data_IF_490339030352
#
_entry.id   IF_490339030352
#
_cell.length_a   1.000
_cell.length_b   1.000
_cell.length_c   1.000
_cell.angle_alpha   90.00
_cell.angle_beta   90.00
_cell.angle_gamma   90.00
#
_symmetry.space_group_name_H-M   'P 1'
#
loop_
_entity.id
_entity.type
_entity.pdbx_description
1 polymer ?
#
# COMPACT_ATOMS: atom_id res chain seq x y z
N UNK A 1 12.43 23.51 52.66
CA UNK A 1 13.74 22.13 51.65
C UNK A 1 12.34 21.90 50.83
N UNK A 2 11.38 21.12 50.81
CA UNK A 2 9.72 21.07 49.98
C UNK A 2 10.02 22.13 49.01
N UNK A 3 9.51 23.72 49.47
CA UNK A 3 9.19 24.38 48.62
C UNK A 3 10.01 24.99 47.82
N UNK A 4 11.44 24.98 48.18
CA UNK A 4 12.61 25.55 47.54
C UNK A 4 12.57 24.44 45.99
N UNK A 5 12.49 23.03 46.27
CA UNK A 5 12.61 21.81 45.25
C UNK A 5 11.17 22.38 44.61
N UNK A 6 10.38 22.73 44.90
CA UNK A 6 9.05 22.57 43.63
C UNK A 6 9.24 24.21 43.19
N UNK A 7 9.61 25.05 43.18
CA UNK A 7 10.57 26.59 42.92
C UNK A 7 11.30 26.36 41.65
N UNK A 8 11.98 25.45 41.54
CA UNK A 8 13.44 24.86 41.43
C UNK A 8 12.74 23.91 40.38
N UNK A 9 12.04 23.10 40.36
CA UNK A 9 11.35 21.85 39.36
C UNK A 9 10.66 23.12 38.42
N UNK A 10 9.63 24.05 38.65
CA UNK A 10 8.77 24.90 38.12
C UNK A 10 9.54 25.73 37.35
N UNK A 11 10.62 26.27 37.92
CA UNK A 11 11.57 26.98 37.00
C UNK A 11 11.97 26.13 35.50
N UNK A 12 12.59 24.91 36.13
CA UNK A 12 13.82 24.38 35.10
C UNK A 12 12.48 24.10 33.76
N UNK A 13 10.77 23.79 34.32
CA UNK A 13 9.94 23.30 33.73
C UNK A 13 9.53 24.86 32.78
N UNK A 14 9.57 25.61 33.02
CA UNK A 14 9.15 26.91 32.44
C UNK A 14 10.30 27.56 31.68
N UNK A 15 11.84 26.88 31.55
CA UNK A 15 12.66 27.72 30.97
C UNK A 15 13.06 26.32 29.89
N UNK A 16 11.95 25.48 29.97
CA UNK A 16 12.31 24.51 29.34
C UNK A 16 11.11 24.60 28.21
N UNK A 17 9.72 25.39 28.45
CA UNK A 17 8.78 25.45 27.82
C UNK A 17 9.04 26.62 26.84
N UNK A 18 9.73 27.76 27.55
CA UNK A 18 10.30 28.89 27.01
C UNK A 18 11.23 28.21 26.22
N UNK A 19 11.91 27.90 26.41
CA UNK A 19 13.30 26.98 25.50
C UNK A 19 13.04 26.59 23.99
N UNK A 20 11.87 25.49 24.44
CA UNK A 20 10.92 24.83 23.32
C UNK A 20 9.96 25.97 22.55
N UNK A 21 9.37 27.02 22.82
CA UNK A 21 8.90 28.05 22.21
C UNK A 21 9.91 28.89 21.02
N UNK A 22 10.91 29.27 22.13
CA UNK A 22 12.16 30.40 21.23
C UNK A 22 12.35 29.68 19.84
N UNK A 23 13.19 28.00 20.39
CA UNK A 23 13.58 27.55 18.98
C UNK A 23 12.64 27.71 17.90
N UNK A 24 11.51 27.13 18.10
CA UNK A 24 10.38 26.96 17.01
C UNK A 24 10.12 27.91 16.48
N UNK A 25 9.98 29.51 17.44
CA UNK A 25 9.76 30.84 16.51
C UNK A 25 10.91 30.83 15.59
N UNK A 26 12.46 30.81 16.20
CA UNK A 26 13.27 30.90 14.98
C UNK A 26 13.41 30.15 14.18
N UNK A 27 13.43 28.91 14.06
CA UNK A 27 13.50 28.27 12.72
C UNK A 27 12.67 28.37 12.33
N UNK A 28 10.53 28.79 12.38
CA UNK A 28 9.98 29.57 11.32
C UNK A 28 10.80 30.06 10.75
N UNK A 29 11.10 31.24 11.51
CA UNK A 29 11.65 32.57 10.46
C UNK A 29 12.99 32.39 9.77
N UNK A 30 13.56 31.45 10.10
CA UNK A 30 14.75 31.15 9.15
C UNK A 30 14.83 30.33 8.21
N UNK A 31 13.02 29.61 8.53
CA UNK A 31 13.25 28.84 7.06
C UNK A 31 12.45 30.22 5.80
N UNK A 32 11.33 30.56 6.76
CA UNK A 32 10.94 32.01 5.66
C UNK A 32 11.75 32.85 4.94
N UNK A 33 12.71 32.62 5.90
CA UNK A 33 13.95 33.99 5.09
C UNK A 33 14.25 32.79 3.71
N UNK A 34 14.81 31.83 4.33
CA UNK A 34 15.18 30.65 2.86
C UNK A 34 14.03 30.32 2.31
N UNK A 35 12.70 30.80 2.27
CA UNK A 35 11.69 31.08 1.54
C UNK A 35 11.55 31.97 0.33
N UNK A 36 11.93 33.37 0.78
CA UNK A 36 12.48 34.61 0.46
C UNK A 36 13.55 34.65 -0.06
N UNK A 37 14.35 34.11 -0.24
CA UNK A 37 16.02 34.26 -0.57
C UNK A 37 15.84 33.02 -1.66
N UNK A 38 15.22 31.89 -1.82
CA UNK A 38 15.09 30.91 -3.01
C UNK A 38 14.31 30.68 -3.57
N UNK A 39 12.60 31.27 -3.43
CA UNK A 39 11.72 30.90 -4.25
C UNK A 39 10.79 32.15 -3.94
N UNK A 40 11.42 33.54 -3.44
CA UNK A 40 10.80 34.99 -3.52
C UNK A 40 9.53 34.79 -3.25
N UNK A 41 9.10 34.29 -2.32
CA UNK A 41 7.69 34.41 -1.78
C UNK A 41 6.70 33.56 -2.63
N UNK A 42 6.79 32.70 -3.02
CA UNK A 42 6.19 31.88 -4.16
C UNK A 42 5.03 30.70 -3.20
N UNK A 43 5.07 31.08 -2.44
CA UNK A 43 4.55 29.78 -1.41
C UNK A 43 4.03 30.40 -0.14
N UNK A 44 2.61 29.72 0.33
CA UNK A 44 2.04 30.41 1.81
C UNK A 44 2.30 29.14 2.64
N UNK A 45 2.69 29.07 3.52
CA UNK A 45 3.25 27.83 5.26
C UNK A 45 1.71 28.05 5.14
N UNK A 46 1.29 26.02 4.60
CA UNK A 46 0.20 25.60 5.53
C UNK A 46 0.87 25.34 7.59
N UNK A 47 1.29 24.38 7.11
CA UNK A 47 1.99 23.55 8.29
C UNK A 47 3.29 24.24 8.39
N UNK A 48 3.48 24.43 9.89
CA UNK A 48 5.36 23.75 10.67
C UNK A 48 5.45 23.48 11.59
N UNK A 49 5.02 22.33 12.01
CA UNK A 49 5.41 21.44 13.24
C UNK A 49 6.54 20.57 13.81
N UNK A 50 6.66 20.78 14.54
CA UNK A 50 8.62 19.72 15.47
C UNK A 50 7.62 18.38 15.37
N UNK A 51 8.57 17.47 14.10
CA UNK A 51 8.18 16.35 14.18
C UNK A 51 9.15 15.50 14.86
N UNK A 52 9.21 15.75 16.44
CA UNK A 52 9.89 14.91 17.16
C UNK A 52 9.47 13.99 17.35
N UNK A 53 9.90 12.49 17.18
CA UNK A 53 8.95 11.32 17.73
C UNK A 53 9.81 10.22 18.01
N UNK A 54 9.85 9.12 18.62
CA UNK A 54 10.42 7.73 19.39
C UNK A 54 11.72 7.33 18.12
N UNK A 55 11.12 7.39 16.96
CA UNK A 55 11.34 6.43 16.02
C UNK A 55 12.53 8.06 15.17
N UNK A 56 12.61 9.27 15.51
CA UNK A 56 13.80 10.03 14.90
C UNK A 56 14.42 10.71 15.48
N UNK A 57 14.00 10.86 16.35
CA UNK A 57 14.55 11.40 18.06
C UNK A 57 15.57 12.65 17.75
N UNK A 58 15.33 13.67 16.15
CA UNK A 58 16.13 14.74 15.76
C UNK A 58 14.65 15.79 16.35
N UNK A 59 15.42 16.39 17.37
CA UNK A 59 14.17 17.77 17.77
C UNK A 59 14.75 18.75 16.55
N UNK A 60 15.69 19.19 15.56
CA UNK A 60 15.79 19.71 14.71
C UNK A 60 14.58 19.71 13.20
N UNK A 61 14.01 18.64 13.42
CA UNK A 61 13.17 18.23 12.43
C UNK A 61 11.41 18.77 12.39
N UNK A 62 11.30 19.10 11.43
CA UNK A 62 9.65 20.41 10.98
C UNK A 62 8.87 19.33 10.50
N UNK A 63 7.90 19.23 10.38
CA UNK A 63 7.09 18.95 9.18
C UNK A 63 6.49 20.02 8.76
N UNK A 64 6.90 20.01 7.35
CA UNK A 64 6.67 21.15 6.48
C UNK A 64 5.52 21.54 5.31
N UNK A 65 4.58 21.98 5.31
CA UNK A 65 3.47 22.24 4.08
C UNK A 65 3.47 23.36 3.85
N UNK A 66 3.34 23.70 2.19
CA UNK A 66 3.31 24.57 1.48
C UNK A 66 2.17 24.77 0.47
N UNK A 67 1.90 25.89 0.52
CA UNK A 67 0.67 25.78 -0.81
C UNK A 67 1.05 26.63 -1.70
N UNK A 68 1.27 26.71 -3.18
CA UNK A 68 1.39 27.14 -4.15
C UNK A 68 0.85 28.45 -4.44
N UNK A 69 1.61 29.91 -4.57
CA UNK A 69 0.18 30.55 -4.46
C UNK A 69 -1.23 31.16 -5.29
N UNK A 70 0.05 30.83 -6.95
CA UNK A 70 -0.87 30.72 -8.16
C UNK A 70 -1.72 29.37 -8.00
N UNK A 71 -1.41 28.75 -7.80
CA UNK A 71 -2.51 27.70 -7.67
C UNK A 71 -2.44 26.19 -6.13
N UNK A 72 -3.55 26.85 -5.26
CA UNK A 72 -3.97 26.61 -3.83
C UNK A 72 -4.28 25.28 -3.81
N UNK A 73 -4.35 24.18 -5.07
CA UNK A 73 -4.25 23.13 -5.02
C UNK A 73 -3.40 22.39 -5.07
N UNK A 74 -2.23 22.79 -5.12
CA UNK A 74 -0.80 22.20 -4.95
C UNK A 74 -0.18 22.70 -3.45
N UNK A 75 -0.34 21.23 -2.75
CA UNK A 75 0.04 21.65 -1.70
C UNK A 75 0.95 20.57 -1.60
N UNK A 76 2.52 20.54 -1.16
CA UNK A 76 3.68 20.06 -0.78
C UNK A 76 4.25 19.87 0.38
N UNK A 77 4.39 18.49 0.43
CA UNK A 77 4.86 18.32 2.08
C UNK A 77 6.04 17.45 2.03
N UNK A 78 6.68 18.12 3.60
CA UNK A 78 8.55 17.38 3.06
C UNK A 78 8.88 18.09 4.91
N UNK A 79 9.68 17.10 5.34
CA UNK A 79 10.46 17.80 6.63
C UNK A 79 11.88 18.22 6.31
N UNK A 80 11.75 19.49 7.09
CA UNK A 80 12.85 20.59 6.99
C UNK A 80 14.15 20.49 8.26
N UNK A 81 15.09 19.97 8.09
CA UNK A 81 16.08 20.43 9.36
C UNK A 81 16.64 21.54 9.15
N UNK A 82 15.95 22.31 11.07
CA UNK A 82 16.35 23.61 10.81
C UNK A 82 17.97 23.71 11.46
N UNK A 83 18.35 23.00 11.68
CA UNK A 83 19.85 22.85 11.72
C UNK A 83 20.82 22.88 10.89
N UNK A 84 20.64 22.01 9.80
CA UNK A 84 21.23 22.03 8.67
C UNK A 84 21.06 22.47 7.46
N UNK A 85 19.66 23.10 7.42
CA UNK A 85 18.87 23.45 6.22
C UNK A 85 18.64 22.89 5.05
N UNK A 86 18.41 21.34 5.02
CA UNK A 86 18.55 20.48 4.86
C UNK A 86 16.60 20.19 4.44
N UNK A 87 16.24 19.35 3.35
CA UNK A 87 15.09 19.04 2.93
C UNK A 87 14.89 17.46 3.13
N UNK A 88 14.42 17.06 3.39
CA UNK A 88 14.12 15.56 3.80
C UNK A 88 12.27 15.09 3.10
N UNK A 89 12.30 14.06 2.79
CA UNK A 89 10.89 13.52 1.87
C UNK A 89 10.98 12.07 1.93
N UNK A 90 9.73 11.43 3.25
CA UNK A 90 9.31 10.42 3.42
C UNK A 90 8.74 9.58 2.64
N UNK A 91 8.35 9.79 0.97
CA UNK A 91 8.18 9.32 0.12
C UNK A 91 8.45 8.93 -1.36
N UNK A 92 9.59 10.19 -1.20
CA UNK A 92 9.98 10.51 -2.61
C UNK A 92 11.26 9.72 -2.97
N UNK A 93 11.48 8.64 -4.47
CA UNK A 93 12.77 8.05 -4.39
C UNK A 93 13.37 8.83 -5.67
N UNK A 94 13.16 9.86 -5.84
CA UNK A 94 13.83 11.43 -7.20
C UNK A 94 15.05 11.40 -6.43
N UNK A 95 16.24 12.23 -7.55
CA UNK A 95 17.35 12.56 -7.24
C UNK A 95 17.16 13.66 -7.36
N UNK A 96 16.14 14.44 -7.86
CA UNK A 96 15.84 16.02 -7.68
C UNK A 96 15.08 16.54 -6.63
N UNK A 97 15.99 16.45 -5.37
CA UNK A 97 14.85 16.53 -3.66
C UNK A 97 14.58 18.50 -3.09
N UNK A 98 14.59 19.11 -4.46
CA UNK A 98 14.10 20.26 -4.15
C UNK A 98 12.54 20.87 -3.52
N UNK A 99 11.79 21.91 -3.19
CA UNK A 99 10.89 22.39 -3.29
C UNK A 99 10.26 22.67 -4.66
N UNK A 100 10.79 23.07 -5.55
CA UNK A 100 10.58 23.19 -6.82
C UNK A 100 10.40 22.22 -7.63
N UNK A 101 10.96 21.18 -7.32
CA UNK A 101 10.85 19.85 -7.99
C UNK A 101 9.60 19.00 -6.94
N UNK A 102 9.26 19.08 -6.18
CA UNK A 102 8.06 19.01 -5.53
C UNK A 102 6.93 19.42 -5.94
N UNK A 103 7.01 20.76 -6.42
CA UNK A 103 5.81 21.92 -6.76
C UNK A 103 5.50 20.90 -8.54
N UNK A 104 6.56 20.82 -8.83
CA UNK A 104 6.67 19.70 -10.76
C UNK A 104 5.97 18.74 -10.39
N UNK A 105 6.37 18.00 -9.57
CA UNK A 105 5.57 16.61 -9.04
C UNK A 105 4.37 17.16 -8.77
N UNK A 106 3.84 17.58 -7.82
CA UNK A 106 2.34 17.77 -7.71
C UNK A 106 1.72 18.21 -8.89
N UNK A 107 2.03 19.27 -9.47
CA UNK A 107 1.49 19.81 -10.96
C UNK A 107 1.16 18.76 -12.00
N UNK A 108 2.03 17.45 -11.61
CA UNK A 108 2.44 16.27 -12.98
C UNK A 108 0.53 15.61 -11.70
N UNK A 109 0.73 15.32 -10.94
CA UNK A 109 0.18 14.80 -10.15
C UNK A 109 -1.58 14.92 -10.16
N UNK A 110 -1.88 16.07 -10.12
CA UNK A 110 -2.85 16.72 -10.73
C UNK A 110 -3.67 16.61 -11.81
N UNK A 111 -2.74 17.03 -13.26
CA UNK A 111 -2.62 16.61 -14.21
C UNK A 111 -3.44 15.13 -14.29
N UNK A 112 -2.30 14.21 -13.89
CA UNK A 112 -2.00 12.99 -14.62
C UNK A 112 -3.73 12.04 -13.87
N UNK A 113 -4.02 12.95 -12.65
CA UNK A 113 -4.97 12.19 -11.92
C UNK A 113 -6.75 12.52 -12.82
N UNK A 114 -6.64 14.24 -13.02
CA UNK A 114 -8.03 14.32 -14.37
C UNK A 114 -7.77 13.73 -15.22
N UNK A 115 -6.57 13.61 -15.84
CA UNK A 115 -6.57 12.27 -17.00
C UNK A 115 -7.02 11.44 -17.51
N UNK A 116 -7.08 10.71 -16.19
CA UNK A 116 -7.46 9.54 -16.16
C UNK A 116 -8.93 9.47 -15.15
N UNK A 117 -9.36 10.30 -14.48
CA UNK A 117 -11.07 10.57 -14.44
C UNK A 117 -11.45 10.88 -15.86
N UNK A 118 -11.14 11.36 -16.75
CA UNK A 118 -11.56 11.91 -18.14
C UNK A 118 -11.39 10.73 -19.01
N UNK A 119 -10.38 9.52 -19.22
CA UNK A 119 -10.41 8.73 -19.99
C UNK A 119 -11.24 7.72 -19.66
N UNK A 120 -11.45 7.13 -18.17
CA UNK A 120 -11.95 6.47 -17.64
C UNK A 120 -13.77 6.91 -17.20
N UNK A 121 -14.17 7.88 -17.41
CA UNK A 121 -15.26 8.59 -17.03
C UNK A 121 -16.41 7.83 -17.38
N UNK A 122 -16.72 7.66 -18.80
CA UNK A 122 -18.12 6.94 -18.93
C UNK A 122 -18.39 5.73 -18.14
N UNK A 123 -17.80 5.23 -18.26
CA UNK A 123 -17.71 3.42 -17.58
C UNK A 123 -17.86 3.49 -16.38
N UNK A 124 -17.34 4.29 -15.21
CA UNK A 124 -17.18 4.03 -14.23
C UNK A 124 -18.29 4.36 -12.94
N UNK A 125 -18.75 3.84 -12.19
CA UNK A 125 -19.72 4.69 -10.83
C UNK A 125 -18.38 5.52 -9.93
N UNK A 126 -17.38 4.98 -9.74
CA UNK A 126 -16.30 5.74 -8.63
C UNK A 126 -14.87 5.82 -8.93
N UNK A 127 -14.00 6.24 -9.14
CA UNK A 127 -12.70 5.97 -9.45
C UNK A 127 -12.00 7.27 -8.59
N UNK A 128 -10.71 6.35 -7.75
CA UNK A 128 -9.86 7.25 -6.64
C UNK A 128 -8.42 6.41 -7.20
N UNK A 129 -7.74 7.30 -7.20
CA UNK A 129 -6.15 7.33 -8.23
C UNK A 129 -5.19 7.65 -7.05
N UNK A 130 -4.21 6.98 -6.36
CA UNK A 130 -3.42 7.30 -6.06
C UNK A 130 -2.48 7.12 -6.35
N UNK A 131 -1.67 8.29 -6.44
CA UNK A 131 -0.11 8.31 -7.55
C UNK A 131 0.96 7.83 -6.52
N UNK A 132 0.91 8.29 -5.08
CA UNK A 132 2.10 7.54 -4.75
C UNK A 132 1.95 6.41 -3.90
N UNK A 133 0.93 5.50 -3.90
CA UNK A 133 0.79 3.91 -3.54
C UNK A 133 0.99 3.65 -4.66
N UNK A 134 0.76 3.98 -6.02
CA UNK A 134 0.86 3.65 -7.59
C UNK A 134 -0.70 2.93 -7.35
N UNK A 135 -1.73 3.20 -6.67
CA UNK A 135 -2.77 2.54 -6.81
C UNK A 135 -4.00 3.22 -7.18
N UNK A 136 -5.22 2.40 -7.89
CA UNK A 136 -6.51 3.16 -8.96
C UNK A 136 -7.40 1.71 -8.18
N UNK A 137 -8.22 2.70 -7.37
CA UNK A 137 -9.53 1.80 -6.96
C UNK A 137 -10.64 2.01 -8.20
N UNK A 138 -11.39 1.01 -8.81
CA UNK A 138 -12.20 1.62 -9.61
C UNK A 138 -13.77 0.60 -9.23
N UNK A 139 -14.68 1.89 -8.92
CA UNK A 139 -15.96 0.99 -8.53
C UNK A 139 -17.25 0.43 -10.26
N UNK A 140 -17.15 -0.30 -10.31
CA UNK A 140 -18.37 -1.13 -11.50
C UNK A 140 -19.88 -1.40 -10.64
N UNK A 141 -20.37 -1.44 -11.64
CA UNK A 141 -22.18 -1.50 -11.43
C UNK A 141 -22.08 -3.56 -11.42
N UNK A 142 -21.40 -3.86 -11.64
CA UNK A 142 -21.35 -5.41 -11.58
C UNK A 142 -19.89 -6.07 -11.81
N UNK A 143 -19.69 -7.60 -11.44
CA UNK A 143 -18.23 -8.07 -11.61
C UNK A 143 -17.32 -7.72 -12.90
N UNK A 144 -16.37 -7.52 -12.76
CA UNK A 144 -15.52 -7.05 -13.98
C UNK A 144 -15.58 -8.49 -14.77
N UNK A 145 -15.64 -8.22 -16.28
CA UNK A 145 -15.10 -9.77 -17.14
C UNK A 145 -13.51 -9.86 -17.47
N UNK A 146 -13.04 -10.39 -18.13
CA UNK A 146 -11.83 -10.23 -18.69
C UNK A 146 -11.75 -9.16 -19.91
N UNK A 147 -12.79 -8.82 -20.77
CA UNK A 147 -13.71 -7.98 -21.38
C UNK A 147 -13.17 -6.36 -21.15
N UNK A 148 -13.30 -6.27 -19.76
CA UNK A 148 -13.04 -5.17 -18.65
C UNK A 148 -11.77 -5.66 -18.22
N UNK A 149 -10.98 -6.10 -17.98
CA UNK A 149 -9.90 -5.88 -17.33
C UNK A 149 -8.51 -5.79 -18.81
N UNK A 150 -9.07 -5.74 -19.71
CA UNK A 150 -8.30 -5.68 -21.17
C UNK A 150 -8.52 -4.16 -21.76
N UNK A 151 -9.67 -3.53 -21.40
CA UNK A 151 -10.07 -2.13 -21.34
C UNK A 151 -9.35 -1.44 -20.68
N UNK A 152 -9.66 -1.67 -19.46
CA UNK A 152 -8.85 -0.74 -18.34
C UNK A 152 -7.60 -0.72 -18.39
N UNK A 153 -6.94 -2.21 -18.60
CA UNK A 153 -5.29 -2.26 -18.71
C UNK A 153 -5.37 -1.15 -19.70
N UNK A 154 -5.69 -1.43 -21.22
CA UNK A 154 -4.86 -0.87 -22.46
C UNK A 154 -5.23 0.57 -22.26
N UNK A 155 -6.05 1.07 -21.65
CA UNK A 155 -6.39 2.35 -21.50
C UNK A 155 -4.89 3.08 -20.46
N UNK A 156 -5.50 2.59 -18.97
CA UNK A 156 -4.18 3.16 -17.95
C UNK A 156 -3.25 2.79 -18.57
N UNK A 157 -2.58 2.09 -19.06
CA UNK A 157 -1.35 1.84 -19.59
C UNK A 157 -0.83 2.81 -20.35
N UNK A 158 -1.64 3.05 -21.75
CA UNK A 158 -1.45 3.77 -22.54
C UNK A 158 -1.33 5.73 -21.64
N UNK A 159 -2.03 6.00 -20.80
CA UNK A 159 -1.83 6.78 -19.89
C UNK A 159 -0.31 7.20 -19.51
N UNK A 160 -0.56 6.10 -18.75
CA UNK A 160 0.55 6.12 -17.64
C UNK A 160 2.19 5.99 -18.51
N UNK A 161 2.55 5.79 -19.72
CA UNK A 161 3.45 6.17 -20.29
C UNK A 161 4.11 7.19 -20.64
N UNK A 162 3.14 8.38 -20.62
CA UNK A 162 3.30 9.41 -20.55
C UNK A 162 3.73 10.42 -19.31
N UNK A 163 3.94 9.46 -18.17
CA UNK A 163 4.33 10.00 -17.29
C UNK A 163 5.11 9.21 -16.12
N UNK A 164 6.65 9.05 -16.73
CA UNK A 164 7.40 8.12 -16.33
C UNK A 164 8.04 8.59 -14.96
N UNK A 165 7.88 9.60 -14.97
CA UNK A 165 8.82 10.66 -13.71
C UNK A 165 7.83 10.73 -12.38
N UNK A 166 6.61 10.55 -12.70
CA UNK A 166 5.64 10.77 -12.02
C UNK A 166 4.41 8.99 -11.13
N UNK A 167 4.60 8.23 -12.03
CA UNK A 167 4.77 6.79 -11.68
C UNK A 167 5.64 5.89 -12.32
N UNK A 168 6.67 5.18 -11.21
CA UNK A 168 7.97 4.81 -11.13
C UNK A 168 7.25 3.20 -11.34
N UNK A 169 6.38 2.55 -10.71
CA UNK A 169 5.78 1.01 -10.41
C UNK A 169 4.98 0.92 -11.55
N UNK A 170 4.61 -0.62 -11.40
CA UNK A 170 3.50 -1.06 -11.64
C UNK A 170 2.17 -0.62 -11.07
N UNK A 171 1.00 -0.71 -11.81
CA UNK A 171 -0.16 -0.11 -11.27
C UNK A 171 -1.16 -1.39 -10.70
N UNK A 172 -1.56 -1.18 -9.65
CA UNK A 172 -2.14 -2.06 -8.63
C UNK A 172 -4.07 -1.69 -8.93
N UNK A 173 -4.34 -1.94 -9.90
CA UNK A 173 -5.97 -1.70 -9.93
C UNK A 173 -6.94 -2.10 -9.63
N UNK A 174 -7.51 -2.46 -8.40
CA UNK A 174 -8.28 -2.94 -7.49
C UNK A 174 -9.73 -2.61 -8.36
N UNK A 175 -10.73 -3.84 -8.25
CA UNK A 175 -12.35 -3.80 -9.06
C UNK A 175 -13.22 -4.06 -7.84
N UNK A 176 -14.12 -3.04 -7.55
CA UNK A 176 -14.76 -3.20 -6.51
C UNK A 176 -16.04 -2.76 -7.20
N UNK A 177 -17.53 -4.06 -6.91
CA UNK A 177 -18.70 -3.21 -7.31
C UNK A 177 -19.24 -2.10 -6.33
N UNK A 178 -20.41 -1.61 -6.79
CA UNK A 178 -20.45 -0.55 -5.95
C UNK A 178 -21.19 -1.02 -4.15
N UNK A 179 -21.73 -2.02 -4.28
CA UNK A 179 -22.57 -2.73 -3.19
C UNK A 179 -21.16 -2.97 -2.00
N UNK A 180 -20.01 -3.34 -2.55
CA UNK A 180 -18.81 -3.78 -1.89
C UNK A 180 -18.41 -2.45 -1.30
N UNK A 181 -17.37 -2.80 0.09
CA UNK A 181 -16.28 -1.95 0.44
C UNK A 181 -15.14 -2.40 -0.52
N UNK A 182 -14.59 -3.50 -0.30
CA UNK A 182 -13.34 -4.23 -1.29
C UNK A 182 -13.35 -4.58 -2.01
N UNK A 183 -13.14 -5.01 -3.18
CA UNK A 183 -12.76 -5.92 -4.32
C UNK A 183 -11.99 -7.26 -4.13
N UNK A 184 -13.24 -8.25 -4.99
CA UNK A 184 -12.10 -9.35 -4.70
C UNK A 184 -11.16 -9.59 -6.17
N UNK A 185 -10.74 -8.69 -7.05
CA UNK A 185 -10.18 -8.93 -8.43
C UNK A 185 -9.15 -7.57 -8.18
N UNK A 186 -7.69 -7.77 -8.70
CA UNK A 186 -6.85 -6.12 -8.66
C UNK A 186 -6.28 -6.94 -10.19
N UNK A 187 -6.04 -5.75 -11.04
CA UNK A 187 -5.53 -6.15 -12.00
C UNK A 187 -3.79 -4.90 -12.05
N UNK A 188 -2.96 -6.20 -12.49
CA UNK A 188 -1.50 -5.47 -12.66
C UNK A 188 -1.10 -4.84 -13.85
N UNK A 189 -1.01 -3.41 -13.98
CA UNK A 189 -1.21 -2.81 -15.25
C UNK A 189 0.53 -2.18 -15.22
N UNK A 190 1.35 -2.58 -16.05
CA UNK A 190 3.02 -2.37 -16.11
C UNK A 190 2.91 -2.00 -17.15
N UNK A 191 3.28 -0.27 -17.35
CA UNK A 191 3.35 0.42 -18.34
C UNK A 191 4.85 0.06 -19.00
N UNK A 192 4.95 0.24 -20.07
CA UNK A 192 6.49 -0.19 -20.67
C UNK A 192 8.01 0.68 -20.50
N UNK A 193 7.65 1.79 -19.59
CA UNK A 193 8.68 2.60 -18.83
C UNK A 193 8.46 2.02 -17.80
N UNK A 194 8.60 1.28 -16.85
CA UNK A 194 8.69 0.79 -15.81
C UNK A 194 9.66 -0.51 -15.99
N UNK A 195 11.33 -0.19 -15.19
CA UNK A 195 12.00 -0.78 -15.31
C UNK A 195 12.16 -1.59 -13.10
N UNK A 196 11.69 -2.59 -13.56
CA UNK A 196 11.86 -3.73 -12.23
C UNK A 196 12.72 -4.87 -12.49
N UNK A 197 14.21 -4.87 -13.76
CA UNK A 197 14.79 -5.88 -13.78
C UNK A 197 15.72 -6.05 -12.41
N UNK A 198 15.73 -5.72 -11.23
CA UNK A 198 16.47 -5.95 -9.84
C UNK A 198 15.62 -6.40 -9.11
N UNK A 199 14.09 -6.43 -9.34
CA UNK A 199 13.15 -6.66 -8.66
C UNK A 199 13.34 -8.48 -8.31
N UNK A 200 13.26 -8.88 -6.97
CA UNK A 200 13.07 -10.30 -6.50
C UNK A 200 12.04 -11.22 -6.97
N UNK A 201 10.48 -10.59 -7.21
CA UNK A 201 9.67 -10.39 -7.79
C UNK A 201 8.71 -9.59 -8.71
N UNK A 202 8.83 -10.09 -10.12
CA UNK A 202 7.92 -9.32 -11.47
C UNK A 202 6.41 -9.81 -11.48
N UNK A 203 5.66 -8.67 -11.54
CA UNK A 203 4.52 -8.98 -12.06
C UNK A 203 4.95 -9.19 -13.87
N UNK A 204 3.35 -9.93 -13.86
CA UNK A 204 3.35 -9.97 -15.56
C UNK A 204 2.14 -8.77 -16.06
N UNK A 205 2.88 -7.89 -16.71
CA UNK A 205 1.36 -6.91 -17.63
C UNK A 205 0.26 -7.82 -17.13
N UNK A 206 -0.63 -7.10 -17.44
CA UNK A 206 -2.35 -7.92 -17.33
C UNK A 206 -2.40 -8.79 -16.50
N UNK A 207 -1.28 -9.32 -15.31
CA UNK A 207 -1.99 -10.20 -13.92
C UNK A 207 -3.08 -9.90 -13.93
N UNK A 208 -4.22 -11.04 -13.21
CA UNK A 208 -5.53 -10.65 -12.53
C UNK A 208 -4.38 -11.24 -11.11
N UNK A 209 -4.86 -10.74 -10.07
CA UNK A 209 -4.66 -11.45 -8.60
C UNK A 209 -5.68 -10.65 -8.19
N UNK A 210 -5.31 -11.82 -6.90
CA UNK A 210 -6.95 -11.55 -5.78
C UNK A 210 -6.17 -10.72 -4.25
N UNK A 211 -7.81 -9.95 -3.96
CA UNK A 211 -7.58 -9.50 -2.87
C UNK A 211 -8.23 -10.45 -1.74
N UNK A 212 -7.35 -11.20 -1.05
CA UNK A 212 -7.58 -12.63 -0.23
C UNK A 212 -8.09 -12.22 1.33
N UNK A 213 -8.43 -11.21 1.20
CA UNK A 213 -9.23 -10.55 2.93
C UNK A 213 -10.14 -9.80 2.44
N UNK A 214 -11.46 -9.36 3.28
CA UNK A 214 -12.36 -8.22 2.85
C UNK A 214 -12.89 -8.12 2.40
N UNK A 215 -12.74 -8.59 0.92
CA UNK A 215 -13.70 -8.98 0.11
C UNK A 215 -14.99 -9.80 0.24
N UNK A 216 -16.36 -10.02 0.15
CA UNK A 216 -17.49 -10.73 0.41
C UNK A 216 -17.32 -11.79 -0.34
N UNK A 217 -16.56 -12.29 -1.78
CA UNK A 217 -16.21 -12.96 -2.68
C UNK A 217 -14.80 -14.19 -0.93
N UNK A 218 -13.90 -13.36 -0.71
CA UNK A 218 -12.84 -14.14 0.33
C UNK A 218 -13.35 -14.38 1.07
N UNK A 219 -14.42 -13.53 1.45
CA UNK A 219 -15.08 -13.99 2.72
C UNK A 219 -16.00 -15.19 2.67
N UNK A 220 -16.30 -15.33 1.86
CA UNK A 220 -17.68 -16.82 1.35
C UNK A 220 -16.24 -18.16 0.98
N UNK A 221 -15.41 -17.98 0.46
CA UNK A 221 -14.32 -18.35 0.14
C UNK A 221 -13.96 -19.04 1.55
N UNK A 222 -13.38 -18.18 2.42
CA UNK A 222 -12.89 -18.48 3.67
C UNK A 222 -13.80 -19.40 4.84
N UNK A 223 -15.06 -18.65 4.88
CA UNK A 223 -15.90 -19.75 5.31
C UNK A 223 -16.76 -20.92 4.86
N UNK A 224 -16.65 -21.15 3.72
CA UNK A 224 -16.51 -22.40 3.06
C UNK A 224 -15.10 -23.57 3.17
N UNK A 225 -14.32 -22.99 3.48
CA UNK A 225 -12.66 -23.73 3.60
C UNK A 225 -12.28 -24.00 5.08
N UNK A 226 -13.20 -22.67 6.02
CA UNK A 226 -13.36 -23.65 7.53
C UNK A 226 -14.50 -24.63 7.55
N UNK A 227 -15.31 -24.45 7.13
CA UNK A 227 -16.28 -25.59 7.08
C UNK A 227 -15.93 -27.05 6.80
N UNK A 228 -15.07 -26.88 5.45
CA UNK A 228 -15.31 -28.21 5.11
C UNK A 228 -13.62 -28.68 5.73
N UNK A 229 -13.01 -27.64 5.56
CA UNK A 229 -11.46 -28.75 6.39
C UNK A 229 -10.74 -28.36 7.46
N UNK A 230 -11.77 -27.55 8.53
CA UNK A 230 -11.38 -27.43 9.88
C UNK A 230 -12.29 -28.99 10.50
N UNK A 231 -11.71 -29.14 11.80
CA UNK A 231 -12.17 -29.88 12.46
C UNK A 231 -11.84 -29.58 13.83
N UNK A 232 -12.57 -29.86 14.89
CA UNK A 232 -12.56 -29.58 15.87
C UNK A 232 -11.30 -28.91 16.99
N UNK A 233 -10.34 -29.69 16.40
CA UNK A 233 -8.94 -29.61 17.39
C UNK A 233 -7.97 -29.23 16.16
N UNK A 234 -8.80 -29.23 14.89
CA UNK A 234 -7.84 -28.27 13.93
C UNK A 234 -8.39 -27.70 12.84
N UNK A 235 -8.27 -26.51 13.45
CA UNK A 235 -8.73 -24.74 12.20
C UNK A 235 -7.92 -24.98 11.20
N UNK A 236 -9.08 -24.99 10.09
CA UNK A 236 -8.47 -24.22 8.94
C UNK A 236 -8.83 -22.53 8.84
N UNK A 237 -7.58 -22.08 8.51
CA UNK A 237 -7.69 -20.77 7.59
C UNK A 237 -6.91 -20.60 6.41
N UNK A 238 -8.08 -19.66 5.84
CA UNK A 238 -7.11 -18.86 4.48
C UNK A 238 -6.37 -18.24 4.04
N UNK A 239 -5.31 -18.56 3.42
CA UNK A 239 -3.93 -18.53 3.36
C UNK A 239 -4.06 -17.28 2.23
N UNK A 240 -4.23 -18.05 1.04
CA UNK A 240 -4.09 -16.95 -0.43
C UNK A 240 -5.07 -17.93 -0.96
N UNK A 241 -5.68 -16.90 -2.29
CA UNK A 241 -6.47 -17.31 -3.47
C UNK A 241 -5.35 -17.08 -4.55
N UNK A 242 -5.33 -17.68 -5.74
CA UNK A 242 -4.46 -17.67 -7.22
C UNK A 242 -6.17 -17.68 -7.87
N UNK A 243 -5.86 -16.65 -9.16
CA UNK A 243 -7.31 -17.17 -9.90
C UNK A 243 -6.60 -17.24 -11.09
N UNK A 244 -7.21 -18.12 -12.05
CA UNK A 244 -7.12 -18.49 -13.57
C UNK A 244 -7.08 -17.26 -14.45
N UNK A 245 -6.32 -16.98 -15.41
CA UNK A 245 -5.83 -15.71 -15.99
C UNK A 245 -6.68 -15.45 -16.93
N UNK A 246 -7.39 -16.52 -17.44
CA UNK A 246 -8.48 -16.34 -18.25
C UNK A 246 -10.03 -16.92 -18.12
N UNK A 247 -9.94 -17.28 -16.68
CA UNK A 247 -11.36 -18.40 -16.18
C UNK A 247 -11.63 -17.75 -14.79
N UNK A 248 -12.43 -16.38 -14.60
CA UNK A 248 -12.11 -15.76 -13.33
C UNK A 248 -13.17 -16.47 -12.12
N UNK A 249 -13.74 -17.69 -12.58
CA UNK A 249 -14.27 -18.23 -11.11
C UNK A 249 -13.46 -19.90 -10.96
N UNK A 250 -12.36 -19.76 -11.44
CA UNK A 250 -11.52 -21.28 -11.55
C UNK A 250 -10.51 -20.77 -10.66
N UNK A 251 -10.42 -21.07 -9.23
CA UNK A 251 -9.62 -20.98 -7.88
C UNK A 251 -8.58 -22.29 -7.55
N UNK A 252 -6.86 -21.66 -7.62
CA UNK A 252 -6.25 -22.59 -6.71
C UNK A 252 -6.38 -21.81 -5.18
N UNK A 253 -7.01 -22.66 -3.88
CA UNK A 253 -7.00 -21.77 -2.85
C UNK A 253 -5.58 -22.55 -1.66
N UNK A 254 -4.99 -21.93 -1.21
CA UNK A 254 -4.60 -22.05 -0.14
C UNK A 254 -5.22 -21.76 1.52
N UNK A 255 -4.73 -22.59 2.33
CA UNK A 255 -5.15 -22.93 3.84
C UNK A 255 -4.22 -23.57 4.81
N UNK A 256 -3.75 -22.68 5.89
CA UNK A 256 -3.23 -22.99 6.90
C UNK A 256 -3.99 -23.75 7.74
N UNK A 257 -3.55 -24.81 7.78
CA UNK A 257 -4.13 -26.17 9.17
C UNK A 257 -3.12 -25.95 10.47
N UNK A 258 -4.14 -25.82 11.18
CA UNK A 258 -4.02 -25.44 13.22
C UNK A 258 -3.61 -26.37 13.60
N UNK A 259 -3.23 -26.65 14.73
CA UNK A 259 -3.48 -27.41 15.86
C UNK A 259 -3.20 -27.04 17.12
N UNK A 260 -4.03 -27.09 18.65
CA UNK A 260 -4.02 -26.45 19.44
C UNK A 260 -2.53 -26.65 20.32
N UNK A 261 -2.06 -25.48 20.85
CA UNK A 261 -0.95 -25.67 21.65
C UNK A 261 -0.78 -26.66 22.45
N UNK A 262 0.06 -27.68 23.20
CA UNK A 262 -0.92 -28.47 24.40
C UNK A 262 -0.09 -28.00 25.36
N UNK A 263 1.02 -26.68 26.02
CA UNK A 263 0.83 -25.89 26.71
C UNK A 263 0.52 -24.96 26.97
N UNK A 264 -0.53 -24.79 26.95
CA UNK A 264 -1.41 -23.28 27.19
C UNK A 264 -1.23 -22.81 28.36
N UNK A 265 0.05 -22.04 28.08
CA UNK A 265 0.42 -21.14 29.97
C UNK A 265 -0.44 -20.08 29.62
N UNK A 266 -1.85 -20.19 30.52
CA UNK A 266 -2.80 -18.47 30.25
C UNK A 266 -3.78 -18.61 29.72
N UNK A 267 -4.50 -19.14 29.80
CA UNK A 267 -6.11 -18.87 29.30
C UNK A 267 -6.47 -18.12 27.87
N UNK A 268 -5.70 -18.55 27.08
CA UNK A 268 -5.72 -18.62 25.37
C UNK A 268 -5.43 -19.89 24.50
N UNK A 269 -6.52 -20.20 24.19
CA UNK A 269 -6.85 -21.05 23.04
C UNK A 269 -5.77 -20.84 21.62
N UNK A 270 -4.69 -20.97 21.86
CA UNK A 270 -3.65 -20.70 20.85
C UNK A 270 -3.05 -22.42 19.76
N UNK A 271 -3.10 -21.21 18.85
CA UNK A 271 -3.24 -22.62 17.68
C UNK A 271 -1.53 -22.21 17.12
N UNK A 272 -1.21 -23.06 16.42
CA UNK A 272 -0.04 -23.10 15.39
C UNK A 272 -0.26 -23.54 14.28
N UNK A 273 0.11 -23.44 13.15
CA UNK A 273 -0.02 -24.29 11.86
C UNK A 273 1.16 -25.35 11.77
N UNK A 274 0.53 -26.35 11.46
CA UNK A 274 1.28 -27.39 10.99
C UNK A 274 1.21 -28.05 9.71
N UNK A 275 0.47 -27.39 8.60
CA UNK A 275 0.75 -27.62 7.67
C UNK A 275 -0.38 -26.57 6.88
N UNK A 276 0.02 -26.75 5.28
CA UNK A 276 -0.61 -26.07 4.06
C UNK A 276 -1.25 -26.73 3.19
N UNK A 277 -2.84 -27.05 3.22
CA UNK A 277 -4.30 -27.40 2.12
C UNK A 277 -4.05 -26.55 0.78
N UNK A 278 -3.54 -27.06 -0.15
CA UNK A 278 -4.13 -26.70 -1.49
C UNK A 278 -4.94 -27.11 -2.49
N UNK A 279 -6.00 -26.66 -2.80
CA UNK A 279 -7.17 -27.04 -3.32
C UNK A 279 -7.49 -26.43 -4.36
N UNK A 280 -8.15 -26.90 -5.71
CA UNK A 280 -8.50 -25.88 -6.67
C UNK A 280 -10.35 -26.32 -6.61
N UNK A 281 -10.66 -25.38 -6.66
CA UNK A 281 -12.37 -24.94 -6.59
C UNK A 281 -12.49 -24.17 -7.51
N UNK A 282 -13.77 -24.24 -8.32
CA UNK A 282 -14.68 -22.93 -9.25
C UNK A 282 -15.84 -22.22 -8.62
N UNK A 283 -15.74 -20.89 -8.04
CA UNK A 283 -16.99 -20.04 -7.59
C UNK A 283 -18.03 -20.39 -8.64
N UNK A 284 -19.42 -20.24 -8.32
CA UNK A 284 -19.74 -20.05 -6.55
C UNK A 284 -20.03 -21.15 -6.02
N UNK A 285 -19.86 -22.07 -6.36
CA UNK A 285 -20.41 -24.08 -6.27
C UNK A 285 -19.48 -24.12 -5.60
N UNK A 286 -18.05 -23.68 -5.35
CA UNK A 286 -16.68 -24.13 -4.94
C UNK A 286 -16.72 -25.74 -4.47
N UNK A 287 -16.78 -26.34 -5.69
CA UNK A 287 -16.80 -27.82 -5.80
C UNK A 287 -15.17 -28.35 -5.85
N UNK A 288 -14.76 -28.92 -4.84
CA UNK A 288 -13.29 -29.52 -4.97
C UNK A 288 -13.06 -30.30 -6.05
N UNK A 289 -11.96 -29.97 -6.77
CA UNK A 289 -11.50 -30.55 -7.90
C UNK A 289 -10.19 -31.06 -7.16
N UNK A 290 -8.93 -30.96 -7.16
CA UNK A 290 -8.20 -31.17 -6.74
C UNK A 290 -7.92 -30.96 -5.49
N UNK A 291 -7.08 -31.43 -4.44
CA UNK A 291 -6.77 -31.16 -3.48
C UNK A 291 -5.25 -31.80 -2.59
N UNK A 292 -4.22 -31.30 -1.99
CA UNK A 292 -2.82 -31.94 -1.97
C UNK A 292 -2.64 -31.30 -0.35
N UNK A 293 -1.75 -31.81 0.44
CA UNK A 293 -1.83 -31.44 1.72
C UNK A 293 -0.24 -31.27 2.04
N UNK A 294 0.31 -30.18 2.75
CA UNK A 294 1.86 -30.65 3.24
C UNK A 294 2.20 -29.87 3.92
N UNK A 295 2.95 -30.84 4.66
CA UNK A 295 3.16 -31.18 6.27
C UNK A 295 4.44 -30.39 6.44
N UNK A 296 4.49 -29.33 7.74
CA UNK A 296 5.23 -28.72 8.07
C UNK A 296 6.72 -28.93 8.71
N UNK A 297 6.56 -30.75 8.97
CA UNK A 297 7.70 -31.56 9.43
C UNK A 297 7.88 -31.92 8.31
N UNK A 298 7.77 -31.82 7.03
CA UNK A 298 8.45 -32.18 5.30
C UNK A 298 8.91 -31.17 4.72
N UNK A 299 7.77 -30.00 4.68
CA UNK A 299 7.45 -28.99 3.87
C UNK A 299 7.77 -27.83 5.01
N UNK A 300 9.12 -27.22 4.94
CA UNK A 300 9.19 -25.87 6.05
C UNK A 300 7.80 -24.96 5.42
N UNK A 301 7.76 -24.25 6.52
CA UNK A 301 6.43 -22.99 6.38
C UNK A 301 7.43 -21.72 5.54
N UNK A 302 9.14 -21.70 6.00
CA UNK A 302 9.20 -20.57 5.38
C UNK A 302 9.72 -20.96 3.54
N UNK A 303 9.16 -20.44 3.06
CA UNK A 303 9.25 -20.16 1.62
C UNK A 303 8.10 -20.90 0.95
N UNK A 304 7.08 -21.90 1.88
CA UNK A 304 5.76 -22.48 1.57
C UNK A 304 4.94 -21.74 0.42
N UNK A 305 4.64 -20.67 0.41
CA UNK A 305 4.39 -19.65 -0.11
C UNK A 305 4.64 -19.79 -1.95
N UNK A 306 6.32 -18.97 -1.99
CA UNK A 306 6.87 -19.71 -3.38
C UNK A 306 6.78 -21.21 -3.87
N UNK A 307 6.77 -21.83 -3.10
CA UNK A 307 6.64 -23.24 -3.50
C UNK A 307 5.30 -23.58 -3.97
N UNK A 308 4.21 -23.40 -3.42
CA UNK A 308 3.01 -23.15 -3.46
C UNK A 308 2.47 -22.32 -5.42
N UNK A 309 3.26 -21.42 -5.55
CA UNK A 309 3.22 -20.43 -6.48
C UNK A 309 4.02 -21.70 -7.95
N UNK A 310 5.35 -21.84 -7.45
CA UNK A 310 5.41 -22.85 -8.59
C UNK A 310 5.29 -24.46 -8.46
N UNK A 311 4.18 -24.67 -7.99
CA UNK A 311 3.11 -25.52 -8.41
C UNK A 311 1.92 -25.35 -8.62
N UNK A 312 1.54 -24.18 -8.97
CA UNK A 312 0.27 -23.71 -9.82
C UNK A 312 0.85 -23.96 -11.35
N UNK A 313 -0.41 -24.30 -12.13
CA UNK A 313 -0.65 -24.59 -13.64
C UNK A 313 -0.01 -23.10 -14.31
N UNK A 314 0.45 -23.01 -15.20
CA UNK A 314 1.05 -21.82 -16.28
C UNK A 314 -0.21 -20.84 -16.22
N UNK A 315 -1.09 -20.99 -15.98
CA UNK A 315 -2.36 -20.05 -16.32
C UNK A 315 -3.01 -19.64 -15.13
N UNK A 316 -2.21 -19.84 -13.82
CA UNK A 316 -2.29 -19.07 -12.76
C UNK A 316 -1.05 -18.50 -12.29
N UNK A 317 -0.17 -18.59 -12.77
CA UNK A 317 0.96 -17.83 -12.87
C UNK A 317 0.71 -16.15 -13.13
N UNK A 318 1.25 -15.48 -12.44
CA UNK A 318 1.06 -14.12 -12.10
C UNK A 318 2.41 -13.46 -12.03
N UNK A 319 3.22 -14.25 -11.74
CA UNK A 319 4.67 -14.09 -11.70
C UNK A 319 5.62 -13.83 -12.75
N UNK A 320 6.83 -13.54 -13.06
CA UNK A 320 7.95 -13.92 -13.55
C UNK A 320 8.83 -14.37 -12.32
N UNK A 321 9.13 -15.62 -12.57
CA UNK A 321 10.41 -16.59 -11.48
C UNK A 321 12.03 -16.15 -12.76
N UNK A 322 12.69 -15.25 -12.23
CA UNK A 322 13.75 -15.36 -12.42
C UNK A 322 14.33 -16.96 -12.36
N UNK A 323 14.92 -17.47 -13.76
CA UNK A 323 15.50 -18.79 -14.36
C UNK A 323 16.70 -18.64 -13.62
#
# INVERSE_FOLDING_TARGET
MFKFIFYFVLIIILLFVAGFGFSNLKAKRDFVAHLNKYHHNKYDILTFKRNFNAANMNPNLYRVELALKENRDIIINFEWNAKSKDLHFSFHSSRDRGIEALTRYEEQVIVLRKEMHELLRADLYNLDVNVYSHTIDISLKAEPTLQDFQFFSDKICSLLVDYPDTWMQEAHVSFKIIEETKGFYELIVKPSTIDDSNDSFRYRHNAIVTNNYGSEKAERIGAIVQKEFSKTDSPAYLNNIWVHQSQLDSLYIAFEKHEYLKESEGNVNLTKGVGMGFVKMNYPKLEKETYTYYDYKTTPSDGIYMYLISQLPEDYQYLIADS
#
